data_IF_266014117358
#
_entry.id   IF_266014117358
#
_cell.length_a   1.000
_cell.length_b   1.000
_cell.length_c   1.000
_cell.angle_alpha   90.00
_cell.angle_beta   90.00
_cell.angle_gamma   90.00
#
_symmetry.space_group_name_H-M   'P 1'
#
loop_
_entity.id
_entity.type
_entity.pdbx_description
1 polymer ?
#
# COMPACT_ATOMS: atom_id res chain seq x y z
N UNK A 1 8.05 2.43 -38.68
CA UNK A 1 9.48 3.28 -39.12
C UNK A 1 10.14 3.82 -37.79
N UNK A 2 9.96 3.17 -36.47
CA UNK A 2 10.77 3.16 -35.11
C UNK A 2 11.54 2.00 -35.20
N UNK A 3 13.00 2.35 -35.26
CA UNK A 3 14.10 1.42 -35.00
C UNK A 3 14.37 1.17 -33.24
N UNK A 4 14.12 -0.12 -33.06
CA UNK A 4 15.46 0.01 -31.56
C UNK A 4 16.38 0.23 -31.32
N UNK A 5 17.12 1.03 -30.18
CA UNK A 5 18.36 0.56 -29.76
C UNK A 5 18.93 0.02 -29.48
N UNK A 6 18.42 -0.41 -28.43
CA UNK A 6 17.98 -1.59 -26.85
C UNK A 6 17.17 -2.50 -26.64
N UNK A 7 17.52 -3.85 -27.13
CA UNK A 7 16.44 -5.14 -26.77
C UNK A 7 16.32 -5.25 -25.32
N UNK A 8 15.20 -5.32 -24.61
CA UNK A 8 15.14 -5.73 -23.41
C UNK A 8 14.45 -7.22 -23.24
N UNK A 9 15.42 -8.35 -23.36
CA UNK A 9 14.55 -9.70 -23.40
C UNK A 9 14.55 -10.56 -22.38
N UNK A 10 13.22 -10.06 -21.87
CA UNK A 10 12.61 -10.68 -20.25
C UNK A 10 12.76 -12.35 -20.70
N UNK A 11 13.21 -13.09 -19.44
CA UNK A 11 13.24 -14.27 -19.55
C UNK A 11 14.14 -15.03 -18.00
N UNK A 12 13.74 -16.21 -17.96
CA UNK A 12 13.78 -16.84 -16.64
C UNK A 12 15.28 -17.08 -16.35
N UNK A 13 15.82 -17.61 -17.29
CA UNK A 13 17.40 -17.64 -17.67
C UNK A 13 18.20 -17.08 -18.75
N UNK A 14 19.51 -16.74 -17.90
CA UNK A 14 20.51 -16.41 -18.61
C UNK A 14 20.79 -16.57 -20.18
N UNK A 15 20.35 -15.44 -21.09
CA UNK A 15 20.95 -15.43 -22.65
C UNK A 15 22.28 -16.00 -22.92
N UNK A 16 22.59 -17.06 -23.57
CA UNK A 16 23.48 -17.49 -23.99
C UNK A 16 24.15 -16.53 -24.61
N UNK A 17 25.80 -15.84 -25.19
CA UNK A 17 26.02 -15.10 -25.95
C UNK A 17 25.36 -15.00 -27.57
N UNK A 18 25.73 -16.36 -28.21
CA UNK A 18 25.03 -16.97 -29.57
C UNK A 18 23.40 -16.65 -29.52
N UNK A 19 23.02 -16.55 -28.26
CA UNK A 19 21.50 -16.40 -28.81
C UNK A 19 21.56 -14.80 -28.62
N UNK A 20 21.92 -13.86 -28.33
CA UNK A 20 22.32 -12.68 -28.07
C UNK A 20 22.48 -11.85 -29.44
N UNK A 21 23.86 -12.90 -30.31
CA UNK A 21 24.51 -12.53 -31.31
C UNK A 21 22.98 -12.48 -32.28
N UNK A 22 22.62 -14.06 -32.47
CA UNK A 22 20.85 -14.15 -33.33
C UNK A 22 20.21 -12.72 -33.02
N UNK A 23 19.56 -12.82 -31.73
CA UNK A 23 18.63 -11.57 -31.43
C UNK A 23 19.19 -10.30 -32.25
N UNK A 24 20.49 -9.85 -31.72
CA UNK A 24 21.10 -8.78 -33.25
C UNK A 24 20.99 -8.76 -34.23
N UNK A 25 21.63 -9.68 -34.94
CA UNK A 25 21.09 -9.95 -36.19
C UNK A 25 20.02 -9.74 -36.29
N UNK A 26 18.98 -10.42 -36.43
CA UNK A 26 17.45 -10.43 -36.72
C UNK A 26 16.83 -8.86 -36.65
N UNK A 27 17.42 -8.53 -35.57
CA UNK A 27 16.63 -7.21 -34.66
C UNK A 27 17.84 -6.05 -35.41
N UNK A 28 18.60 -6.15 -35.86
CA UNK A 28 19.69 -5.04 -36.58
C UNK A 28 20.22 -3.85 -35.19
N UNK A 29 20.55 -4.64 -33.85
CA UNK A 29 21.11 -4.06 -33.18
C UNK A 29 22.35 -4.55 -32.88
N UNK A 30 23.32 -3.71 -32.11
CA UNK A 30 24.81 -4.41 -31.40
C UNK A 30 24.23 -5.00 -30.52
N UNK A 31 25.03 -6.09 -30.44
CA UNK A 31 25.04 -7.66 -29.28
C UNK A 31 25.24 -7.23 -28.09
N UNK A 32 26.00 -5.88 -27.66
CA UNK A 32 25.64 -5.33 -26.11
C UNK A 32 24.64 -4.89 -25.95
N UNK A 33 23.85 -4.38 -27.20
CA UNK A 33 22.25 -3.81 -27.05
C UNK A 33 21.69 -4.67 -26.76
N UNK A 34 21.76 -6.10 -26.40
CA UNK A 34 20.70 -7.26 -26.07
C UNK A 34 20.99 -7.36 -24.69
N UNK A 35 19.67 -7.04 -24.19
CA UNK A 35 20.05 -7.52 -22.45
C UNK A 35 19.30 -7.99 -22.38
N UNK A 36 19.94 -8.92 -20.72
CA UNK A 36 19.19 -10.35 -20.29
C UNK A 36 18.02 -9.55 -19.23
N UNK A 37 16.79 -9.49 -19.14
CA UNK A 37 15.85 -9.20 -17.92
C UNK A 37 15.60 -10.09 -17.68
N UNK A 38 16.42 -10.44 -16.76
CA UNK A 38 16.12 -12.06 -15.92
C UNK A 38 14.83 -11.65 -14.84
N UNK A 39 14.49 -12.61 -14.95
CA UNK A 39 13.50 -12.77 -13.60
C UNK A 39 13.96 -12.66 -12.14
N UNK A 40 13.48 -11.91 -11.75
CA UNK A 40 13.98 -11.17 -10.06
C UNK A 40 13.39 -11.32 -9.48
N UNK A 41 13.68 -11.97 -7.94
CA UNK A 41 12.55 -12.41 -6.74
C UNK A 41 11.69 -11.45 -6.21
N UNK A 42 12.28 -10.11 -6.43
CA UNK A 42 11.26 -9.03 -6.00
C UNK A 42 12.12 -7.51 -6.83
N UNK A 43 10.85 -6.72 -7.22
CA UNK A 43 11.02 -6.05 -7.63
C UNK A 43 12.42 -4.54 -7.49
N UNK A 44 12.89 -4.79 -6.56
CA UNK A 44 13.94 -3.88 -5.99
C UNK A 44 14.99 -4.32 -6.47
N UNK A 45 15.43 -6.17 -7.25
CA UNK A 45 16.76 -6.55 -7.54
C UNK A 45 16.17 -5.79 -9.39
N UNK A 46 15.60 -5.28 -9.66
CA UNK A 46 15.43 -5.19 -10.96
C UNK A 46 16.66 -3.91 -11.30
N UNK A 47 17.03 -3.44 -10.76
CA UNK A 47 17.78 -2.08 -10.62
C UNK A 47 19.22 -2.50 -11.25
N UNK A 48 19.27 -3.43 -10.03
CA UNK A 48 20.95 -4.16 -9.49
C UNK A 48 20.96 -5.00 -10.95
N UNK A 49 20.15 -6.02 -11.51
CA UNK A 49 19.99 -6.53 -12.34
C UNK A 49 20.26 -6.20 -13.76
N UNK A 50 19.80 -4.94 -13.82
CA UNK A 50 20.00 -4.63 -15.43
C UNK A 50 21.06 -3.74 -15.27
N UNK A 51 21.91 -3.05 -14.36
CA UNK A 51 23.32 -2.16 -14.40
C UNK A 51 24.22 -3.37 -14.47
N UNK A 52 24.14 -5.11 -14.17
CA UNK A 52 24.81 -5.89 -13.78
C UNK A 52 25.15 -6.41 -15.53
N UNK A 53 24.05 -6.22 -16.72
CA UNK A 53 24.09 -6.04 -17.93
C UNK A 53 24.27 -4.76 -18.37
N UNK A 54 24.66 -3.83 -17.94
CA UNK A 54 25.54 -2.91 -18.16
C UNK A 54 24.82 -1.64 -19.13
N UNK A 55 23.32 -1.77 -19.04
CA UNK A 55 21.83 -0.59 -19.71
C UNK A 55 22.27 0.50 -19.26
N UNK A 56 22.84 0.87 -18.01
CA UNK A 56 23.02 2.60 -18.34
C UNK A 56 24.05 3.02 -19.00
N UNK A 57 25.32 2.28 -18.75
CA UNK A 57 26.45 2.66 -20.00
C UNK A 57 26.18 2.84 -21.20
N UNK A 58 25.25 1.68 -22.02
CA UNK A 58 24.56 1.96 -23.01
C UNK A 58 23.84 2.62 -23.19
N UNK A 59 22.91 3.33 -22.69
CA UNK A 59 22.22 4.38 -22.55
C UNK A 59 22.76 5.70 -22.69
N UNK A 60 23.84 6.05 -21.84
CA UNK A 60 24.89 6.91 -21.45
C UNK A 60 25.47 7.30 -22.91
N UNK A 61 26.06 6.11 -23.37
CA UNK A 61 26.96 5.98 -24.47
C UNK A 61 25.75 6.71 -25.48
N UNK A 62 24.99 5.29 -26.00
CA UNK A 62 24.04 6.28 -27.09
C UNK A 62 23.18 7.91 -27.18
N UNK A 63 22.91 8.18 -25.97
CA UNK A 63 23.08 9.60 -25.70
C UNK A 63 23.87 10.74 -25.62
N UNK A 64 25.15 10.14 -26.17
CA UNK A 64 26.57 10.84 -25.84
C UNK A 64 26.55 11.64 -24.35
N UNK A 65 26.22 11.57 -23.81
CA UNK A 65 26.52 11.70 -22.00
C UNK A 65 27.51 11.37 -21.49
N UNK A 66 28.26 11.92 -20.79
CA UNK A 66 29.34 11.64 -19.60
C UNK A 66 28.81 11.73 -18.06
N UNK A 67 28.32 10.23 -17.74
CA UNK A 67 28.32 10.64 -16.15
C UNK A 67 29.48 9.29 -15.27
N UNK A 68 29.91 9.76 -14.67
CA UNK A 68 29.99 8.51 -13.51
C UNK A 68 29.05 7.45 -13.04
N UNK A 69 29.58 5.98 -12.73
CA UNK A 69 28.76 5.02 -12.31
C UNK A 69 27.99 5.75 -11.08
N UNK A 70 26.56 5.19 -11.65
CA UNK A 70 25.51 4.84 -10.26
C UNK A 70 26.05 4.71 -8.68
N UNK A 71 26.09 5.24 -7.80
CA UNK A 71 26.13 4.59 -6.68
C UNK A 71 24.89 3.75 -6.24
N UNK A 72 24.90 2.27 -5.92
CA UNK A 72 24.05 1.83 -5.82
C UNK A 72 23.92 1.32 -4.47
N UNK A 73 24.74 1.53 -3.68
CA UNK A 73 24.71 1.41 -2.27
C UNK A 73 23.32 1.49 -1.00
N UNK A 74 22.44 2.44 -1.38
CA UNK A 74 21.20 2.59 -1.16
C UNK A 74 19.91 1.52 -1.50
N UNK A 75 20.48 1.15 -2.46
CA UNK A 75 19.36 0.38 -3.17
C UNK A 75 20.12 -1.12 -2.99
N UNK A 76 21.27 -1.49 -2.83
CA UNK A 76 22.17 -3.18 -2.03
C UNK A 76 21.48 -2.96 -0.84
N UNK A 77 21.30 -1.81 0.08
CA UNK A 77 20.95 -2.18 1.74
C UNK A 77 19.14 -2.22 1.46
N UNK A 78 18.10 -2.09 0.41
CA UNK A 78 17.07 -2.52 0.29
C UNK A 78 16.70 -3.37 0.00
N UNK A 79 17.44 -3.96 -0.66
CA UNK A 79 17.76 -5.49 -1.14
C UNK A 79 17.73 -6.75 -0.20
N UNK A 80 19.23 -6.47 0.47
CA UNK A 80 19.64 -7.02 1.96
C UNK A 80 18.74 -7.15 2.73
N UNK A 81 17.85 -5.69 3.21
CA UNK A 81 17.31 -5.95 4.07
C UNK A 81 15.44 -6.75 3.88
N UNK A 82 15.77 -6.44 2.75
CA UNK A 82 14.26 -7.88 2.38
C UNK A 82 14.60 -9.30 2.32
N UNK A 83 15.77 -9.14 2.03
CA UNK A 83 16.06 -10.62 1.94
C UNK A 83 16.61 -11.81 2.75
N UNK A 84 17.08 -11.10 3.61
CA UNK A 84 17.68 -11.41 5.12
C UNK A 84 17.15 -10.20 5.81
N UNK A 85 16.39 -10.21 6.58
CA UNK A 85 15.74 -8.97 7.90
C UNK A 85 16.46 -10.00 9.11
N UNK A 86 17.32 -8.63 10.17
CA UNK A 86 17.69 -9.07 11.00
C UNK A 86 16.78 -9.92 12.17
N UNK A 87 15.32 -9.42 12.74
CA UNK A 87 15.08 -9.28 13.53
C UNK A 87 13.73 -10.35 13.39
N UNK A 88 13.87 -11.07 12.02
CA UNK A 88 12.71 -12.31 11.80
C UNK A 88 11.53 -11.32 11.11
N UNK A 89 10.27 -12.05 11.41
CA UNK A 89 9.38 -11.80 10.17
C UNK A 89 8.14 -11.17 10.95
N UNK A 90 7.09 -10.68 10.60
CA UNK A 90 5.76 -9.97 11.94
C UNK A 90 4.73 -10.63 10.32
N UNK A 91 3.75 -11.29 10.94
CA UNK A 91 2.31 -11.64 10.29
C UNK A 91 1.53 -10.46 10.51
N UNK A 92 0.84 -9.78 9.32
CA UNK A 92 0.11 -8.51 9.32
C UNK A 92 -0.98 -8.99 8.31
N UNK A 93 -2.56 -8.80 9.06
CA UNK A 93 -3.60 -9.21 8.42
C UNK A 93 -4.32 -8.19 8.13
N UNK A 94 -4.30 -7.86 6.69
CA UNK A 94 -5.18 -7.29 6.17
C UNK A 94 -6.59 -7.47 5.32
N UNK A 95 -7.23 -6.44 6.02
CA UNK A 95 -8.94 -6.98 5.69
C UNK A 95 -9.78 -6.38 4.87
N UNK A 96 -9.54 -6.84 3.77
CA UNK A 96 -10.30 -6.02 2.62
C UNK A 96 -11.06 -6.56 1.98
N UNK A 97 -11.77 -6.04 0.99
CA UNK A 97 -12.88 -6.78 -0.13
C UNK A 97 -12.57 -7.62 -1.44
N UNK A 98 -11.13 -7.06 -1.42
CA UNK A 98 -10.51 -7.65 -3.04
C UNK A 98 -9.29 -8.31 -2.64
N UNK A 99 -9.35 -9.29 -2.40
CA UNK A 99 -8.31 -10.46 -1.61
C UNK A 99 -7.93 -10.97 -2.60
N UNK A 100 -8.55 -11.17 -4.07
CA UNK A 100 -7.85 -11.89 -5.04
C UNK A 100 -7.19 -10.80 -5.84
N UNK A 101 -7.43 -9.54 -5.79
CA UNK A 101 -6.41 -8.57 -6.74
C UNK A 101 -5.94 -7.97 -6.34
N UNK A 102 -5.02 -8.26 -5.53
CA UNK A 102 -4.19 -7.69 -4.69
C UNK A 102 -3.20 -6.62 -5.26
N UNK A 103 -2.90 -6.22 -6.61
CA UNK A 103 -2.42 -5.00 -7.40
C UNK A 103 -3.44 -4.04 -7.27
N UNK A 104 -4.73 -4.08 -6.37
CA UNK A 104 -5.43 -2.75 -5.94
C UNK A 104 -5.21 -2.00 -4.76
N UNK A 105 -4.11 -3.01 -3.91
CA UNK A 105 -3.32 -2.44 -2.72
C UNK A 105 -1.78 -2.32 -3.62
N UNK A 106 -1.42 -2.13 -3.99
CA UNK A 106 0.19 -2.15 -4.22
C UNK A 106 0.55 -1.11 -4.00
N UNK A 107 0.60 0.01 -3.57
CA UNK A 107 1.01 1.04 -2.88
C UNK A 107 1.10 0.78 -1.26
N UNK A 108 0.08 0.37 -0.48
CA UNK A 108 0.02 -0.06 0.68
C UNK A 108 1.08 -1.79 1.05
N UNK A 109 0.83 -2.57 -0.05
CA UNK A 109 1.94 -3.45 0.38
C UNK A 109 3.57 -3.21 0.55
N UNK A 110 3.98 -2.17 -0.71
CA UNK A 110 5.13 -1.22 -0.58
C UNK A 110 5.52 -0.63 0.72
N UNK A 111 4.49 0.00 0.58
CA UNK A 111 4.12 0.84 2.17
C UNK A 111 4.73 0.29 3.54
N UNK A 112 4.11 -0.88 3.27
CA UNK A 112 4.36 -1.97 4.44
C UNK A 112 5.49 -2.88 4.46
N UNK A 113 6.03 -3.22 3.37
CA UNK A 113 7.57 -3.42 3.19
C UNK A 113 8.37 -2.58 3.33
N UNK A 114 8.36 -1.42 2.60
CA UNK A 114 9.58 -0.10 3.37
C UNK A 114 9.26 -0.10 4.64
N UNK A 115 7.98 -0.04 5.24
CA UNK A 115 8.02 -0.01 7.05
C UNK A 115 9.14 -1.35 7.73
N UNK A 116 8.98 -2.81 7.05
CA UNK A 116 9.55 -3.77 7.61
C UNK A 116 11.26 -3.26 7.12
N UNK A 117 11.30 -3.06 6.40
CA UNK A 117 13.28 -2.71 5.75
C UNK A 117 13.51 -1.73 6.19
N UNK A 118 13.22 -0.73 7.09
CA UNK A 118 13.69 0.44 7.73
C UNK A 118 13.36 0.07 9.23
N UNK A 119 13.49 -0.34 9.65
CA UNK A 119 12.72 -1.70 11.15
C UNK A 119 13.92 -2.77 11.02
N UNK A 120 14.87 -3.42 9.80
CA UNK A 120 15.77 -4.89 9.77
C UNK A 120 14.65 -5.93 9.80
N UNK A 121 12.82 -6.07 9.83
CA UNK A 121 12.25 -7.09 9.63
C UNK A 121 11.40 -7.31 8.79
N UNK A 122 11.21 -8.81 8.29
CA UNK A 122 10.43 -8.89 7.00
C UNK A 122 8.75 -9.06 7.58
N UNK A 123 7.69 -8.48 6.39
CA UNK A 123 6.56 -7.92 6.49
C UNK A 123 6.01 -9.37 6.07
N UNK A 124 4.83 -9.79 6.77
CA UNK A 124 4.26 -11.42 6.10
C UNK A 124 2.92 -11.12 5.79
N UNK A 125 2.22 -10.22 4.38
CA UNK A 125 0.66 -9.89 4.49
C UNK A 125 -0.29 -11.01 4.26
N UNK A 126 -1.09 -11.15 5.15
CA UNK A 126 -1.88 -12.12 4.68
C UNK A 126 -3.53 -11.67 4.69
N UNK A 127 -4.02 -11.28 3.16
CA UNK A 127 -4.89 -11.02 2.83
C UNK A 127 -6.48 -11.87 3.25
N UNK A 128 -7.59 -11.08 4.00
CA UNK A 128 -8.30 -11.46 4.80
C UNK A 128 -9.86 -10.86 4.13
N UNK A 129 -10.55 -11.70 3.42
CA UNK A 129 -11.99 -11.34 3.10
C UNK A 129 -12.65 -10.84 4.28
N UNK A 130 -13.01 -9.46 3.94
CA UNK A 130 -13.68 -8.87 5.51
C UNK A 130 -15.69 -9.34 5.23
N UNK A 131 -15.73 -9.92 4.30
CA UNK A 131 -16.46 -10.86 4.48
C UNK A 131 -17.12 -12.32 5.05
N UNK A 132 -15.85 -13.09 5.46
CA UNK A 132 -15.59 -13.51 5.53
C UNK A 132 -15.96 -13.57 7.72
N UNK A 133 -15.20 -12.27 7.96
CA UNK A 133 -15.37 -12.03 9.58
C UNK A 133 -16.71 -11.15 9.91
N UNK A 134 -17.80 -11.31 9.40
CA UNK A 134 -19.19 -11.22 9.20
C UNK A 134 -19.46 -12.64 10.10
N UNK A 135 -19.02 -13.68 10.19
CA UNK A 135 -18.89 -14.82 11.39
C UNK A 135 -17.78 -14.60 12.15
N UNK A 136 -18.42 -14.96 13.44
CA UNK A 136 -17.69 -14.63 14.87
C UNK A 136 -16.72 -16.08 14.49
N UNK A 137 -16.62 -16.97 14.57
CA UNK A 137 -16.03 -18.05 14.21
C UNK A 137 -14.75 -17.73 13.66
N UNK A 138 -14.66 -17.09 12.66
CA UNK A 138 -13.72 -16.46 11.77
C UNK A 138 -12.83 -15.50 12.50
N UNK A 139 -13.05 -14.47 13.68
CA UNK A 139 -12.67 -13.75 14.42
C UNK A 139 -11.59 -14.17 15.08
N UNK A 140 -11.97 -16.09 15.70
CA UNK A 140 -10.69 -16.26 16.37
C UNK A 140 -9.36 -16.70 15.59
N UNK A 141 -9.63 -16.70 14.27
CA UNK A 141 -8.41 -16.85 13.49
C UNK A 141 -7.45 -15.39 13.16
N UNK A 142 -8.01 -14.27 13.99
CA UNK A 142 -7.26 -13.34 14.06
C UNK A 142 -5.97 -13.36 15.62
N UNK A 143 -5.85 -14.35 16.06
CA UNK A 143 -5.10 -14.50 17.41
C UNK A 143 -3.26 -14.93 16.64
N UNK A 144 -2.98 -15.07 15.75
CA UNK A 144 -1.99 -15.44 14.74
C UNK A 144 -1.25 -14.22 14.58
N UNK A 145 -1.78 -13.21 14.19
CA UNK A 145 -1.38 -11.55 13.32
C UNK A 145 -0.56 -11.07 14.63
N UNK A 146 0.25 -10.64 14.03
CA UNK A 146 0.92 -8.99 15.12
C UNK A 146 0.17 -7.81 14.92
N UNK A 147 -0.45 -7.95 13.64
CA UNK A 147 -1.22 -6.83 13.26
C UNK A 147 -2.27 -6.68 12.56
N UNK A 148 -3.10 -5.48 12.53
CA UNK A 148 -4.62 -6.04 12.13
C UNK A 148 -4.04 -4.41 11.30
N UNK A 149 -4.80 -4.58 9.65
CA UNK A 149 -4.99 -3.22 9.06
C UNK A 149 -6.27 -3.04 8.34
N UNK A 150 -6.95 -2.54 8.25
CA UNK A 150 -7.98 -2.23 7.72
C UNK A 150 -7.97 -1.26 6.39
N UNK A 151 -8.01 -1.23 5.18
CA UNK A 151 -7.62 -0.57 4.31
C UNK A 151 -8.30 0.48 3.94
N UNK A 152 -8.96 1.19 2.62
CA UNK A 152 -9.71 1.82 2.02
C UNK A 152 -10.21 0.96 1.36
N UNK A 153 -11.14 1.67 0.81
CA UNK A 153 -12.90 0.47 0.28
C UNK A 153 -13.82 1.57 -0.54
N UNK A 154 -14.64 0.31 -1.29
CA UNK A 154 -15.69 1.04 -1.59
C UNK A 154 -17.22 0.79 -1.67
N UNK A 155 -17.86 1.21 -1.31
CA UNK A 155 -19.31 0.48 -0.71
C UNK A 155 -19.58 -0.55 0.26
N UNK A 156 -20.82 -0.82 0.15
CA UNK A 156 -21.16 -1.04 1.96
C UNK A 156 -20.67 -2.64 2.23
N UNK A 157 -20.08 -3.68 1.17
CA UNK A 157 -20.04 -5.43 1.46
C UNK A 157 -18.89 -5.16 2.19
N UNK A 158 -18.65 -5.73 3.09
CA UNK A 158 -17.95 -6.25 3.98
C UNK A 158 -17.54 -5.59 5.52
N UNK A 159 -18.42 -4.12 5.54
CA UNK A 159 -18.40 -3.13 6.57
C UNK A 159 -18.53 -3.84 8.08
N UNK A 160 -19.22 -4.57 8.11
CA UNK A 160 -19.46 -5.40 9.64
C UNK A 160 -18.69 -6.00 9.57
N UNK A 161 -18.01 -6.76 8.95
CA UNK A 161 -16.66 -7.61 8.98
C UNK A 161 -15.52 -7.09 9.32
N UNK A 162 -15.29 -5.88 8.61
CA UNK A 162 -14.26 -5.09 8.77
C UNK A 162 -14.54 -4.16 10.81
N UNK A 163 -15.21 -3.58 11.22
CA UNK A 163 -16.03 -3.73 12.13
C UNK A 163 -15.12 -4.39 13.40
N UNK A 164 -15.77 -5.82 13.22
CA UNK A 164 -15.95 -7.13 14.28
C UNK A 164 -14.37 -7.09 14.04
N UNK A 165 -13.37 -7.18 13.30
CA UNK A 165 -12.14 -7.06 12.95
C UNK A 165 -11.10 -6.30 13.78
N UNK A 166 -12.04 -4.71 13.79
CA UNK A 166 -11.47 -3.69 14.59
C UNK A 166 -11.39 -3.96 16.20
N UNK A 167 -13.08 -4.14 16.44
CA UNK A 167 -13.47 -4.63 17.92
C UNK A 167 -12.59 -5.42 18.52
N UNK A 168 -11.80 -6.92 17.92
CA UNK A 168 -11.54 -7.67 18.42
C UNK A 168 -9.91 -7.12 18.28
N UNK A 169 -9.12 -6.56 17.60
CA UNK A 169 -8.07 -5.84 18.08
C UNK A 169 -7.77 -4.92 19.00
N UNK A 170 -9.52 -4.25 19.12
CA UNK A 170 -9.45 -3.53 20.06
C UNK A 170 -9.46 -3.74 21.76
N UNK A 171 -10.50 -5.23 21.67
CA UNK A 171 -10.47 -5.72 22.83
C UNK A 171 -9.09 -6.79 23.19
N UNK A 172 -8.45 -7.24 22.58
CA UNK A 172 -7.38 -7.85 22.47
C UNK A 172 -6.11 -7.26 22.39
N UNK A 173 -6.04 -6.34 22.45
CA UNK A 173 -4.83 -5.35 22.34
C UNK A 173 -3.94 -5.35 21.01
N UNK A 174 -4.38 -6.18 20.04
CA UNK A 174 -3.47 -6.18 18.70
C UNK A 174 -3.50 -5.00 18.20
N UNK A 175 -2.19 -4.59 17.94
CA UNK A 175 -2.12 -3.32 16.75
C UNK A 175 -3.01 -3.10 15.90
N UNK A 176 -3.48 -2.07 15.53
CA UNK A 176 -4.17 -1.43 14.52
C UNK A 176 -4.32 -0.20 13.74
N UNK A 177 -3.75 -0.76 12.53
CA UNK A 177 -4.11 0.78 11.58
C UNK A 177 -5.16 0.67 10.88
N UNK A 178 -5.99 1.77 10.69
CA UNK A 178 -7.06 2.32 9.64
C UNK A 178 -6.90 3.25 8.88
N UNK A 179 -7.17 3.02 7.71
CA UNK A 179 -6.66 3.80 6.48
C UNK A 179 -8.14 4.01 5.79
N UNK A 180 -8.37 5.32 5.76
CA UNK A 180 -9.42 5.96 4.83
C UNK A 180 -10.67 5.14 5.72
N UNK A 181 -11.53 4.56 4.89
CA UNK A 181 -12.57 3.25 4.92
C UNK A 181 -12.38 2.94 6.64
N UNK A 182 -11.13 2.03 6.37
CA UNK A 182 -10.57 1.61 7.67
C UNK A 182 -10.53 2.71 9.40
N UNK A 183 -10.44 3.90 8.89
CA UNK A 183 -10.67 4.82 9.94
C UNK A 183 -11.89 5.13 10.28
N UNK A 184 -12.76 5.06 9.26
CA UNK A 184 -13.94 5.41 9.16
C UNK A 184 -15.40 4.09 10.12
N UNK A 185 -14.71 3.07 9.77
CA UNK A 185 -15.26 1.73 10.15
C UNK A 185 -14.54 1.78 12.05
N UNK A 186 -13.34 2.26 12.02
CA UNK A 186 -12.81 2.44 13.59
C UNK A 186 -13.41 3.32 14.64
N UNK A 187 -14.79 4.38 13.54
CA UNK A 187 -15.24 5.65 14.52
C UNK A 187 -16.47 4.91 14.35
N UNK A 188 -16.98 4.20 14.12
CA UNK A 188 -18.02 3.05 13.99
C UNK A 188 -18.41 2.53 14.88
N UNK A 189 -17.22 1.59 15.15
CA UNK A 189 -16.67 0.14 16.39
C UNK A 189 -16.68 0.92 17.56
N UNK A 190 -15.81 2.23 17.79
CA UNK A 190 -15.97 3.02 18.90
C UNK A 190 -17.41 3.34 19.39
N UNK A 191 -17.89 3.98 18.79
CA UNK A 191 -19.17 4.63 19.16
C UNK A 191 -19.98 3.77 19.09
N UNK A 192 -20.38 2.65 18.27
CA UNK A 192 -21.17 1.30 18.95
C UNK A 192 -20.80 0.84 20.44
N UNK A 193 -19.59 0.16 20.34
CA UNK A 193 -19.00 -0.62 21.19
C UNK A 193 -18.60 0.33 22.82
N UNK A 194 -18.20 1.25 22.84
CA UNK A 194 -17.49 1.61 23.86
C UNK A 194 -18.19 3.24 24.30
N UNK A 195 -18.74 4.07 23.48
CA UNK A 195 -20.03 5.38 23.40
C UNK A 195 -21.68 4.48 24.02
N UNK A 196 -21.93 3.28 23.53
CA UNK A 196 -22.94 3.21 23.31
C UNK A 196 -24.10 3.27 22.37
N UNK A 197 -23.41 3.93 21.42
CA UNK A 197 -24.58 4.68 20.27
C UNK A 197 -24.79 3.18 19.13
N UNK A 198 -25.60 2.37 19.76
CA UNK A 198 -25.94 0.89 18.96
C UNK A 198 -25.58 1.20 17.48
N UNK A 199 -26.79 2.61 16.71
CA UNK A 199 -26.99 2.66 15.67
C UNK A 199 -26.18 3.95 14.55
N UNK A 200 -24.98 3.84 15.77
CA UNK A 200 -24.08 4.65 15.15
C UNK A 200 -23.49 4.23 13.75
N UNK A 201 -23.17 4.67 12.39
CA UNK A 201 -22.75 4.25 11.32
C UNK A 201 -22.23 6.02 10.51
N UNK A 202 -21.71 5.18 9.35
CA UNK A 202 -21.65 6.38 8.12
C UNK A 202 -22.83 6.64 7.44
N UNK A 203 -23.03 7.78 7.00
CA UNK A 203 -24.09 8.64 6.21
C UNK A 203 -24.29 7.73 5.07
N UNK A 204 -23.08 7.11 4.51
CA UNK A 204 -22.61 6.33 3.14
C UNK A 204 -23.42 5.25 3.14
N UNK A 205 -23.55 4.25 4.09
CA UNK A 205 -23.87 3.19 3.69
C UNK A 205 -25.54 2.96 5.03
N UNK A 206 -25.83 3.57 5.75
CA UNK A 206 -26.64 3.94 6.25
C UNK A 206 -27.59 5.06 7.01
N UNK A 207 -27.86 5.86 5.36
CA UNK A 207 -28.39 7.07 5.11
C UNK A 207 -29.33 7.28 6.33
N UNK A 208 -30.26 6.79 6.98
CA UNK A 208 -31.36 7.12 8.01
C UNK A 208 -31.08 6.86 9.28
N UNK A 209 -29.23 6.31 9.61
CA UNK A 209 -29.38 6.04 11.12
C UNK A 209 -29.45 7.25 11.81
N UNK A 210 -29.94 7.36 13.11
CA UNK A 210 -30.08 8.07 13.69
C UNK A 210 -28.77 8.96 14.28
N UNK A 211 -27.61 7.94 14.12
CA UNK A 211 -26.14 8.41 14.85
C UNK A 211 -25.27 8.38 13.99
N UNK A 212 -24.93 9.53 13.03
CA UNK A 212 -24.67 9.50 11.83
C UNK A 212 -22.75 9.86 11.82
N UNK A 213 -22.24 9.64 12.54
CA UNK A 213 -20.76 9.19 13.20
C UNK A 213 -19.90 9.85 12.21
N UNK A 214 -20.38 9.00 10.60
CA UNK A 214 -19.25 9.38 9.15
C UNK A 214 -20.32 10.48 8.41
N UNK A 215 -20.46 11.87 8.16
CA UNK A 215 -21.43 11.97 7.18
C UNK A 215 -20.31 12.97 6.30
N UNK A 216 -21.26 13.29 5.61
CA UNK A 216 -20.62 14.90 4.55
C UNK A 216 -20.60 16.10 5.43
N UNK A 217 -19.63 16.92 5.36
CA UNK A 217 -19.79 18.16 5.73
C UNK A 217 -21.19 19.56 5.50
N UNK A 218 -21.39 19.58 6.60
CA UNK A 218 -23.08 20.74 6.41
C UNK A 218 -22.64 21.47 5.36
N UNK A 219 -21.41 21.69 4.18
CA UNK A 219 -21.71 23.00 3.40
C UNK A 219 -21.69 21.82 1.89
N UNK A 220 -21.59 20.10 2.25
CA UNK A 220 -21.80 19.63 1.21
C UNK A 220 -23.01 19.08 0.97
N UNK A 221 -23.69 19.20 -0.80
CA UNK A 221 -24.80 18.68 -0.65
C UNK A 221 -24.64 16.92 -1.28
N UNK A 222 -25.36 15.89 -0.85
CA UNK A 222 -25.74 14.45 -0.90
C UNK A 222 -25.45 14.45 -2.50
N UNK A 223 -26.83 14.95 -2.66
CA UNK A 223 -27.39 15.32 -4.25
C UNK A 223 -26.23 15.78 -4.93
N UNK A 224 -25.48 16.82 -4.90
CA UNK A 224 -24.19 17.70 -5.96
C UNK A 224 -23.34 16.73 -6.55
N UNK A 225 -22.65 16.87 -8.07
CA UNK A 225 -21.75 16.03 -8.86
C UNK A 225 -20.65 15.98 -7.85
N UNK A 226 -20.19 14.69 -7.96
CA UNK A 226 -19.46 13.82 -7.20
C UNK A 226 -17.72 14.90 -7.00
N UNK A 227 -17.88 16.06 -7.50
CA UNK A 227 -16.38 16.16 -7.50
C UNK A 227 -16.57 17.79 -6.74
N UNK A 228 -17.43 18.54 -6.34
CA UNK A 228 -17.79 19.48 -5.52
C UNK A 228 -17.84 18.88 -4.06
N UNK A 229 -17.64 17.35 -3.14
CA UNK A 229 -17.41 17.08 -1.91
C UNK A 229 -16.77 16.37 -1.80
N UNK A 230 -15.27 16.15 -3.07
CA UNK A 230 -14.30 15.20 -2.86
C UNK A 230 -13.23 15.90 -2.35
N UNK A 231 -12.50 15.78 -1.14
CA UNK A 231 -11.49 15.82 -0.80
C UNK A 231 -10.42 14.98 -1.55
N UNK A 232 -9.69 15.46 -2.61
CA UNK A 232 -8.48 15.05 -3.49
C UNK A 232 -7.22 15.50 -3.50
N UNK A 233 -6.16 15.02 -3.12
CA UNK A 233 -4.36 15.60 -3.22
C UNK A 233 -4.25 15.90 -1.92
N UNK A 234 -3.22 17.09 -1.95
CA UNK A 234 -2.39 16.90 -1.08
C UNK A 234 -4.00 18.25 0.18
N UNK A 235 -3.08 17.52 1.81
CA UNK A 235 -4.07 18.67 2.66
C UNK A 235 -3.15 18.87 3.78
N UNK A 236 -3.14 19.38 4.27
CA UNK A 236 -2.55 19.77 5.67
C UNK A 236 -3.03 19.56 6.65
N UNK A 237 -2.16 18.64 7.91
CA UNK A 237 -2.63 17.85 8.86
C UNK A 237 -1.63 18.41 9.97
N UNK A 238 -2.78 18.94 11.08
CA UNK A 238 -2.45 19.76 12.61
C UNK A 238 -2.24 18.44 13.28
N UNK A 239 -1.05 18.11 14.07
CA UNK A 239 -1.06 17.32 14.59
C UNK A 239 -0.82 17.16 16.18
N UNK A 240 -1.46 17.03 17.01
CA UNK A 240 -1.92 16.81 18.62
C UNK A 240 -0.01 16.96 19.51
N UNK A 241 0.05 17.37 19.93
CA UNK A 241 1.85 16.84 20.35
C UNK A 241 1.95 15.60 21.49
N UNK A 242 1.07 15.20 21.91
CA UNK A 242 0.82 14.21 22.70
C UNK A 242 0.24 12.66 22.24
N UNK A 243 0.20 12.76 20.83
CA UNK A 243 -0.55 11.67 19.71
C UNK A 243 0.35 10.79 19.70
N UNK A 244 0.26 9.51 19.00
CA UNK A 244 1.13 8.74 18.35
C UNK A 244 1.43 9.17 17.08
N UNK A 245 0.73 9.48 16.24
CA UNK A 245 0.81 10.54 15.27
C UNK A 245 1.91 11.20 15.24
N UNK A 246 1.93 12.10 16.39
CA UNK A 246 3.10 13.24 16.35
C UNK A 246 4.73 12.55 16.72
N UNK A 247 4.43 11.83 17.33
CA UNK A 247 5.58 10.42 17.89
C UNK A 247 6.29 10.38 16.62
N UNK A 248 5.36 9.64 15.56
CA UNK A 248 5.52 8.50 14.40
C UNK A 248 6.42 9.79 13.58
N UNK A 249 5.75 11.07 13.21
CA UNK A 249 6.14 11.92 12.27
C UNK A 249 7.21 12.93 12.63
N UNK A 250 7.10 12.94 14.26
CA UNK A 250 8.67 14.18 14.56
C UNK A 250 7.77 15.62 14.75
N UNK A 251 7.04 16.11 13.76
CA UNK A 251 6.73 17.80 13.39
C UNK A 251 5.16 17.64 13.76
N UNK A 252 4.98 19.03 14.17
CA UNK A 252 3.59 19.53 14.20
C UNK A 252 2.73 19.50 12.57
N UNK A 253 3.11 19.47 11.70
CA UNK A 253 2.53 19.96 10.55
C UNK A 253 3.23 19.11 9.49
N UNK A 254 2.18 18.22 8.97
CA UNK A 254 2.21 17.53 7.48
C UNK A 254 1.43 17.40 6.46
N UNK A 255 1.49 16.91 5.57
CA UNK A 255 0.76 17.12 4.34
C UNK A 255 0.28 15.55 4.05
N UNK A 256 -0.62 15.18 3.69
CA UNK A 256 -1.13 14.13 3.11
C UNK A 256 -2.19 13.73 2.22
N UNK A 257 -2.19 12.89 1.32
CA UNK A 257 -2.91 12.64 -0.16
C UNK A 257 -4.33 12.34 0.82
N UNK A 258 -5.28 13.05 0.12
CA UNK A 258 -6.79 12.65 0.91
C UNK A 258 -7.52 12.36 -0.81
N UNK A 259 -8.57 10.96 -0.35
CA UNK A 259 -9.03 10.56 -1.42
C UNK A 259 -10.23 9.85 -1.17
N UNK A 260 -11.64 11.45 -0.42
CA UNK A 260 -12.05 10.12 0.33
C UNK A 260 -13.76 11.61 0.04
N UNK A 261 -14.76 11.44 0.57
CA UNK A 261 -15.79 12.58 0.75
C UNK A 261 -16.14 12.55 2.25
N UNK A 262 -16.49 11.80 3.04
CA UNK A 262 -17.23 11.39 3.84
C UNK A 262 -16.09 11.83 5.27
N UNK A 263 -16.72 11.84 6.40
CA UNK A 263 -15.85 13.13 7.14
C UNK A 263 -16.43 12.43 8.21
N UNK A 264 -15.30 12.61 9.89
CA UNK A 264 -16.09 12.36 10.81
C UNK A 264 -16.68 13.99 10.87
N UNK A 265 -18.43 13.89 11.62
CA UNK A 265 -19.00 14.34 11.82
C UNK A 265 -19.11 15.11 12.77
N UNK A 266 -18.66 16.59 12.95
CA UNK A 266 -18.15 17.44 14.13
C UNK A 266 -19.23 17.56 15.02
N UNK A 267 -20.29 17.21 14.84
CA UNK A 267 -21.12 17.06 16.09
C UNK A 267 -21.09 15.99 17.03
N UNK A 268 -20.11 15.42 16.82
CA UNK A 268 -19.51 14.62 18.00
C UNK A 268 -18.22 14.57 18.48
N UNK A 269 -17.51 15.67 18.21
CA UNK A 269 -16.11 16.54 18.68
C UNK A 269 -16.26 16.84 20.01
#
# INVERSE_FOLDING_TARGET
>A
GIQPDILLCRTEERLANKLKEKIALFCNVEVNSVITAMDVKNIYEVPLSLEEEGLSDIITSKLGVSIGKPNLDPWKRVVKGLSKPKYGEVDIAVVGKYVDLQDSYKSLTEALIHGGISNDVGVKIHWLDAGTLEDDSALSKLNRYNGILVPGGFGERGIEGKIKAIEYARVNRVPFFGICLGMHCAVIEFARSVVLLRKANSAEFAPNTPDPVIDLLLDQDAKGSKGGTMRLGEYRCQLRKNSNAFKAYGVREVYERHRHRYEFNNRYR
#
